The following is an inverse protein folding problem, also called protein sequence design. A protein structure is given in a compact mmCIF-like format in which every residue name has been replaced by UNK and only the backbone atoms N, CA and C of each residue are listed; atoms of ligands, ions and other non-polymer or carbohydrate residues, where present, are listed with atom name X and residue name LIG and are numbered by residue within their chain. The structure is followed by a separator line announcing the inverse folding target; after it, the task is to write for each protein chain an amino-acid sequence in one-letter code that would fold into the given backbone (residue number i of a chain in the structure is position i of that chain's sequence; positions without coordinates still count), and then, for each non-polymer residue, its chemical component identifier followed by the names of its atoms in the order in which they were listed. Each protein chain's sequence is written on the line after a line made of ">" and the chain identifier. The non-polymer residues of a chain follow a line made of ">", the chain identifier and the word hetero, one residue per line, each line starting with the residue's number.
data_IF_156784477290
#
_entry.id   IF_156784477290
#
_cell.length_a   1.000
_cell.length_b   1.000
_cell.length_c   1.000
_cell.angle_alpha   90.00
_cell.angle_beta   90.00
_cell.angle_gamma   90.00
#
_symmetry.space_group_name_H-M   'P 1'
#
loop_
_entity.id
_entity.type
_entity.pdbx_description
1 polymer ?
#
# COMPACT_ATOMS: atom_id res chain seq x y z
N UNK A 1 3.37 -18.22 59.96
CA UNK A 1 3.60 -18.73 58.71
C UNK A 1 2.95 -18.30 57.66
N UNK A 2 2.25 -17.29 57.11
CA UNK A 2 1.43 -17.38 55.56
C UNK A 2 1.74 -15.95 55.34
N UNK A 3 2.70 -15.34 54.75
CA UNK A 3 2.52 -13.94 54.33
C UNK A 3 3.63 -13.55 52.93
N UNK A 4 3.44 -14.94 51.94
CA UNK A 4 4.57 -14.70 50.46
C UNK A 4 3.42 -15.27 49.42
N UNK A 5 2.28 -15.30 49.28
CA UNK A 5 1.57 -15.45 48.20
C UNK A 5 1.19 -14.38 47.84
N UNK A 6 0.85 -12.94 47.75
CA UNK A 6 -0.28 -12.07 47.32
C UNK A 6 0.15 -10.94 46.63
N UNK A 7 1.74 -11.42 46.34
CA UNK A 7 2.24 -10.17 45.59
C UNK A 7 2.52 -10.44 43.67
N UNK A 8 2.37 -11.74 43.67
CA UNK A 8 2.82 -11.77 42.04
C UNK A 8 1.33 -11.80 41.07
N UNK A 9 0.73 -11.60 41.22
CA UNK A 9 -0.50 -11.72 40.61
C UNK A 9 -1.06 -10.13 40.31
N UNK A 10 -0.41 -8.76 40.05
CA UNK A 10 -0.17 -7.80 40.26
C UNK A 10 0.60 -7.05 38.63
N UNK A 11 1.80 -7.49 38.68
CA UNK A 11 2.59 -7.42 37.71
C UNK A 11 2.64 -7.93 36.58
N UNK A 12 1.20 -8.91 35.74
CA UNK A 12 0.87 -9.62 34.72
C UNK A 12 0.15 -8.84 33.74
N UNK A 13 -0.43 -7.59 34.89
CA UNK A 13 -1.58 -7.28 33.54
C UNK A 13 -1.34 -5.88 33.12
N UNK A 14 -0.08 -5.27 33.41
CA UNK A 14 0.60 -3.82 32.69
C UNK A 14 1.23 -4.53 31.82
N UNK A 15 1.44 -5.60 30.90
CA UNK A 15 2.18 -5.38 29.79
C UNK A 15 1.06 -5.53 28.59
N UNK A 16 0.12 -6.04 28.71
CA UNK A 16 -1.01 -5.63 27.70
C UNK A 16 -1.34 -4.33 27.30
N UNK A 17 -1.45 -3.82 27.74
CA UNK A 17 -1.62 -2.39 27.61
C UNK A 17 -1.05 -1.52 26.44
N UNK A 18 0.51 -2.00 26.35
CA UNK A 18 1.46 -0.94 25.07
C UNK A 18 1.13 -1.24 23.68
N UNK A 19 0.43 -2.43 23.38
CA UNK A 19 0.22 -3.02 22.09
C UNK A 19 -0.74 -1.79 20.83
N UNK A 20 -1.81 -0.72 21.70
CA UNK A 20 -2.80 -0.44 21.23
C UNK A 20 -2.70 1.01 20.82
N UNK A 21 -1.52 1.50 20.60
CA UNK A 21 -1.05 3.11 20.89
C UNK A 21 0.15 3.02 19.43
N UNK A 22 0.24 2.06 18.55
CA UNK A 22 0.61 2.34 17.29
C UNK A 22 -0.32 2.57 16.51
N UNK A 23 -0.25 3.65 15.80
CA UNK A 23 -1.02 4.07 14.19
C UNK A 23 -1.44 5.42 14.21
N UNK A 24 -1.95 6.18 15.43
CA UNK A 24 -2.62 7.34 15.09
C UNK A 24 -1.78 8.13 14.49
N UNK A 25 -1.89 8.68 13.43
CA UNK A 25 -1.34 9.89 12.40
C UNK A 25 -0.28 9.29 11.75
N UNK A 26 -0.14 7.60 10.94
CA UNK A 26 0.76 7.17 10.47
C UNK A 26 0.32 7.80 8.81
N UNK A 27 1.28 8.04 8.27
CA UNK A 27 1.06 8.73 6.59
C UNK A 27 1.34 7.05 5.84
N UNK A 28 0.45 6.31 5.32
CA UNK A 28 0.19 5.31 4.20
C UNK A 28 0.63 6.09 2.53
N UNK A 29 1.71 5.41 1.98
CA UNK A 29 1.56 5.95 0.61
C UNK A 29 1.00 4.68 0.12
N UNK A 30 0.52 5.35 -1.21
CA UNK A 30 -0.36 4.31 -2.15
C UNK A 30 0.83 5.09 -3.73
N UNK A 31 1.12 4.09 -4.07
CA UNK A 31 1.46 4.32 -5.79
C UNK A 31 0.91 4.38 -6.33
N UNK A 32 0.18 5.15 -7.38
CA UNK A 32 -0.63 4.77 -8.70
C UNK A 32 0.15 4.65 -9.90
N UNK A 33 0.42 3.40 -10.29
CA UNK A 33 1.47 3.18 -11.28
C UNK A 33 0.74 3.02 -12.65
N UNK A 34 -0.07 3.78 -13.22
CA UNK A 34 -0.96 3.89 -14.63
C UNK A 34 -0.64 4.81 -15.62
N UNK A 35 -1.14 4.85 -16.97
CA UNK A 35 -0.38 5.78 -18.18
C UNK A 35 -1.02 7.71 -17.69
N UNK A 36 -0.03 8.60 -17.47
CA UNK A 36 -0.60 9.45 -17.58
C UNK A 36 0.05 10.38 -18.46
N UNK A 37 0.82 9.86 -19.30
CA UNK A 37 0.93 10.58 -21.05
C UNK A 37 0.40 9.36 -22.14
N UNK A 38 0.83 10.10 -23.14
CA UNK A 38 -0.18 9.04 -24.92
C UNK A 38 -1.50 9.34 -24.03
N UNK A 39 -2.17 7.97 -25.43
CA UNK A 39 -3.34 8.19 -25.38
C UNK A 39 -4.17 7.53 -24.45
N UNK A 40 -3.71 6.95 -23.08
CA UNK A 40 -4.30 6.52 -22.30
C UNK A 40 -4.27 7.87 -20.93
N UNK A 41 -3.23 8.71 -21.52
CA UNK A 41 -2.79 9.64 -20.24
C UNK A 41 -4.41 10.07 -19.85
N UNK A 42 -5.18 10.55 -20.43
CA UNK A 42 -6.39 10.99 -19.56
C UNK A 42 -7.50 10.71 -18.77
N UNK A 43 -7.70 9.19 -19.16
CA UNK A 43 -7.92 8.22 -18.37
C UNK A 43 -6.91 7.69 -16.94
N UNK A 44 -5.48 7.53 -17.24
CA UNK A 44 -4.86 7.63 -15.84
C UNK A 44 -5.17 9.00 -14.97
N UNK A 45 -4.86 10.40 -15.59
CA UNK A 45 -4.92 11.19 -15.17
C UNK A 45 -6.11 11.39 -14.24
N UNK A 46 -7.43 10.88 -14.80
CA UNK A 46 -8.64 10.87 -14.22
C UNK A 46 -8.67 10.36 -13.24
N UNK A 47 -8.34 8.89 -12.90
CA UNK A 47 -8.18 7.91 -12.24
C UNK A 47 -7.52 8.30 -10.62
N UNK A 48 -6.49 9.37 -11.07
CA UNK A 48 -5.34 9.67 -10.67
C UNK A 48 -6.07 10.64 -9.58
N UNK A 49 -6.60 11.69 -10.25
CA UNK A 49 -7.86 12.20 -9.20
C UNK A 49 -8.88 12.24 -8.68
N UNK A 50 -9.21 10.92 -8.66
CA UNK A 50 -10.04 10.24 -8.27
C UNK A 50 -9.49 9.19 -7.15
N UNK A 51 -8.13 9.16 -6.67
CA UNK A 51 -7.65 8.35 -5.99
C UNK A 51 -7.46 9.31 -5.00
N UNK A 52 -6.56 10.75 -5.45
CA UNK A 52 -6.07 11.58 -4.57
C UNK A 52 -7.76 12.26 -3.87
N UNK A 53 -8.89 12.39 -4.29
CA UNK A 53 -10.23 12.85 -4.06
C UNK A 53 -10.22 11.53 -2.70
N UNK A 54 -10.23 10.42 -2.79
CA UNK A 54 -10.47 9.22 -2.25
C UNK A 54 -9.70 9.14 -1.04
N UNK A 55 -8.31 9.64 -0.98
CA UNK A 55 -7.11 9.76 0.12
C UNK A 55 -7.12 10.76 1.20
N UNK A 56 -7.76 11.73 0.35
CA UNK A 56 -8.01 13.55 1.14
C UNK A 56 -9.27 13.35 1.66
N UNK A 57 -9.97 12.51 1.26
CA UNK A 57 -11.39 11.98 2.50
C UNK A 57 -11.32 11.46 3.22
N UNK A 58 -10.75 9.76 3.09
CA UNK A 58 -10.89 9.10 3.84
C UNK A 58 -9.28 9.21 5.23
N UNK A 59 -8.52 10.04 4.53
CA UNK A 59 -7.47 10.89 5.45
C UNK A 59 -8.15 11.49 6.90
N UNK A 60 -9.13 12.35 6.45
CA UNK A 60 -10.19 12.86 7.15
C UNK A 60 -11.23 12.58 8.17
N UNK A 61 -11.33 11.26 7.45
CA UNK A 61 -12.72 11.15 8.07
C UNK A 61 -12.32 9.53 9.14
N UNK A 62 -11.09 8.96 8.77
CA UNK A 62 -10.84 7.73 9.64
C UNK A 62 -10.64 8.07 10.77
N UNK A 63 -11.02 6.90 11.90
CA UNK A 63 -11.14 6.68 13.49
C UNK A 63 -10.05 6.21 13.40
N UNK A 64 -8.94 5.64 12.92
CA UNK A 64 -7.58 5.84 13.27
C UNK A 64 -6.88 6.93 13.34
N UNK A 65 -7.13 8.06 12.55
CA UNK A 65 -6.00 8.96 11.93
C UNK A 65 -5.02 8.86 11.02
N UNK A 66 -5.11 7.85 10.17
CA UNK A 66 -4.33 7.56 9.23
C UNK A 66 -4.17 8.65 7.93
N UNK A 67 -3.41 9.03 7.49
CA UNK A 67 -3.00 9.81 6.80
C UNK A 67 -2.61 8.78 5.03
N UNK A 68 -3.78 9.07 4.29
CA UNK A 68 -3.60 8.45 2.81
C UNK A 68 -2.90 9.37 1.91
N UNK A 69 -1.52 9.37 1.56
CA UNK A 69 -0.31 9.78 0.50
C UNK A 69 -0.86 9.15 -0.87
N UNK A 70 -1.24 9.60 -2.17
CA UNK A 70 -1.22 9.50 -3.23
C UNK A 70 0.15 9.60 -4.29
N UNK A 71 1.21 8.41 -4.80
CA UNK A 71 2.43 9.16 -5.18
C UNK A 71 1.85 8.86 -7.23
N UNK A 72 1.92 9.74 -7.87
CA UNK A 72 1.65 9.38 -9.14
C UNK A 72 3.27 8.55 -10.11
N UNK A 73 3.21 7.65 -10.83
CA UNK A 73 3.74 7.23 -11.76
C UNK A 73 3.39 6.48 -12.90
N UNK A 74 4.34 7.33 -13.99
CA UNK A 74 4.00 7.04 -15.55
C UNK A 74 4.25 6.33 -15.80
N UNK A 75 3.66 4.85 -15.78
CA UNK A 75 4.40 3.86 -16.83
C UNK A 75 4.29 3.69 -18.59
N UNK A 76 3.65 4.57 -19.05
CA UNK A 76 3.65 5.19 -20.43
C UNK A 76 2.59 3.31 -21.09
N UNK A 77 1.99 2.85 -20.46
CA UNK A 77 1.03 1.85 -20.83
C UNK A 77 2.79 0.52 -20.96
N UNK A 78 3.35 0.65 -20.33
CA UNK A 78 4.73 -0.22 -20.80
C UNK A 78 4.97 -1.44 -19.59
N UNK A 79 5.19 -2.52 -19.75
CA UNK A 79 5.40 -3.49 -18.54
C UNK A 79 6.95 -3.22 -18.32
N UNK A 80 7.72 -2.80 -19.27
CA UNK A 80 8.66 -2.08 -18.71
C UNK A 80 9.02 -1.12 -18.01
N UNK A 81 8.35 0.30 -18.62
CA UNK A 81 8.75 1.12 -17.35
C UNK A 81 7.98 1.27 -16.29
N UNK A 82 6.64 0.49 -16.04
CA UNK A 82 5.58 -0.15 -14.73
C UNK A 82 7.18 -0.63 -13.92
N UNK A 83 8.16 -1.55 -14.25
CA UNK A 83 9.12 -2.06 -13.25
C UNK A 83 10.03 -0.89 -12.90
N UNK A 84 10.45 -0.13 -13.64
CA UNK A 84 10.85 1.11 -13.34
C UNK A 84 10.41 2.26 -12.17
N UNK A 85 9.25 1.97 -12.51
CA UNK A 85 8.15 2.64 -11.75
C UNK A 85 7.93 1.95 -9.98
N UNK A 86 7.99 0.87 -10.13
CA UNK A 86 7.94 -0.36 -8.90
C UNK A 86 9.06 0.39 -8.15
N UNK A 87 10.09 -0.31 -8.89
CA UNK A 87 11.25 0.11 -8.10
C UNK A 87 11.65 1.38 -7.57
N UNK A 88 11.20 2.84 -8.46
CA UNK A 88 11.15 4.13 -7.53
C UNK A 88 10.39 4.07 -6.37
N UNK A 89 8.73 3.29 -6.55
CA UNK A 89 8.22 3.28 -5.55
C UNK A 89 8.66 2.73 -3.96
N UNK A 90 9.23 1.74 -4.07
CA UNK A 90 10.13 1.15 -3.03
C UNK A 90 10.68 1.84 -2.63
N UNK A 91 11.57 2.61 -3.43
CA UNK A 91 12.96 3.05 -3.22
C UNK A 91 12.06 4.34 -2.14
N UNK A 92 11.46 4.94 -2.41
CA UNK A 92 10.37 5.85 -1.34
C UNK A 92 9.26 5.45 -0.33
N UNK A 93 9.78 4.36 0.06
CA UNK A 93 9.19 3.50 1.05
C UNK A 93 7.70 3.19 0.74
N UNK A 94 7.12 2.66 -0.51
CA UNK A 94 5.98 2.58 -0.79
C UNK A 94 5.51 0.90 -0.74
N UNK A 95 4.29 0.75 0.01
CA UNK A 95 4.18 -0.51 0.41
C UNK A 95 2.64 -1.62 -0.58
N UNK A 96 2.29 0.03 -0.44
CA UNK A 96 0.54 -0.18 -1.90
C UNK A 96 0.93 0.52 -2.99
N UNK A 97 0.60 -0.90 -4.14
CA UNK A 97 0.93 -0.24 -5.41
C UNK A 97 -0.64 -0.97 -5.79
N UNK A 98 -1.07 0.18 -6.56
CA UNK A 98 -2.16 0.37 -6.82
C UNK A 98 -2.31 0.32 -8.71
N UNK A 99 -2.85 -0.40 -9.51
CA UNK A 99 -2.97 0.02 -10.76
C UNK A 99 -3.68 -0.82 -11.73
N UNK A 100 -4.57 -0.31 -12.88
CA UNK A 100 -5.63 -0.54 -13.40
C UNK A 100 -5.43 -0.52 -14.90
N UNK A 101 -4.27 -0.04 -15.82
CA UNK A 101 -4.80 -0.11 -17.34
C UNK A 101 -3.26 -0.65 -17.83
N UNK A 102 -4.48 -1.86 -18.58
CA UNK A 102 -3.50 -2.90 -19.54
C UNK A 102 -2.91 -4.35 -18.53
N UNK A 103 -3.90 -5.40 -18.73
CA UNK A 103 -3.22 -6.52 -18.11
C UNK A 103 -2.04 -6.95 -18.37
N UNK A 104 -1.20 -6.65 -19.41
CA UNK A 104 0.18 -6.86 -19.40
C UNK A 104 1.33 -6.37 -18.65
N UNK A 105 1.01 -4.89 -17.77
CA UNK A 105 0.96 -4.12 -17.00
C UNK A 105 0.93 -4.97 -15.63
N UNK A 106 -0.22 -5.22 -15.33
CA UNK A 106 -0.94 -5.83 -14.11
C UNK A 106 0.04 -7.12 -14.08
N UNK A 107 0.23 -8.15 -14.74
CA UNK A 107 0.85 -8.98 -15.01
C UNK A 107 2.51 -9.11 -14.47
N UNK A 108 3.56 -7.92 -15.36
CA UNK A 108 4.15 -8.00 -15.41
C UNK A 108 4.38 -7.39 -13.51
N UNK A 109 3.66 -6.54 -12.85
CA UNK A 109 3.57 -5.84 -11.54
C UNK A 109 3.25 -7.00 -10.39
N UNK A 110 2.42 -7.81 -10.96
CA UNK A 110 2.21 -8.62 -9.54
C UNK A 110 3.17 -9.96 -10.16
N UNK A 111 3.85 -10.31 -10.56
CA UNK A 111 5.09 -11.38 -10.86
C UNK A 111 6.51 -10.44 -9.92
N UNK A 112 6.75 -9.14 -10.16
CA UNK A 112 7.53 -8.18 -9.43
C UNK A 112 7.26 -8.09 -7.82
N UNK A 113 5.77 -8.06 -7.91
CA UNK A 113 5.37 -7.87 -6.71
C UNK A 113 5.71 -9.13 -5.78
N UNK A 114 5.44 -10.45 -6.47
CA UNK A 114 5.16 -11.66 -5.55
C UNK A 114 7.26 -11.90 -5.56
N UNK A 115 7.91 -12.11 -6.60
CA UNK A 115 9.60 -11.70 -6.32
C UNK A 115 9.99 -10.55 -5.36
N UNK A 116 9.73 -10.04 -5.05
CA UNK A 116 9.48 -8.73 -3.83
C UNK A 116 9.35 -9.58 -2.67
N UNK A 117 8.19 -10.08 -2.40
CA UNK A 117 7.73 -10.06 -1.32
C UNK A 117 8.30 -11.90 -0.56
N UNK A 118 8.60 -12.42 -1.27
CA UNK A 118 9.65 -13.51 -1.54
C UNK A 118 10.89 -13.43 -1.13
N UNK A 119 11.57 -12.51 -1.60
CA UNK A 119 13.03 -12.12 -0.91
C UNK A 119 13.01 -11.27 0.16
N UNK A 120 11.92 -10.53 0.29
CA UNK A 120 12.25 -9.70 1.46
C UNK A 120 10.89 -10.03 2.11
N UNK A 121 11.47 -10.84 3.64
CA UNK A 121 10.07 -10.96 4.78
C UNK A 121 9.92 -10.05 5.29
N UNK A 122 9.03 -9.49 6.10
CA UNK A 122 8.66 -8.63 6.97
C UNK A 122 8.48 -7.01 5.89
N UNK A 123 8.86 -7.18 4.94
CA UNK A 123 8.82 -6.03 3.90
C UNK A 123 7.73 -5.98 2.49
N UNK A 124 6.49 -6.64 3.00
CA UNK A 124 5.88 -7.56 1.78
C UNK A 124 5.33 -5.86 1.28
N UNK A 125 4.74 -5.92 -0.22
CA UNK A 125 3.77 -5.18 -1.11
C UNK A 125 2.69 -6.13 -1.57
N UNK A 126 1.94 -4.66 -1.15
CA UNK A 126 0.52 -4.87 -1.70
C UNK A 126 0.01 -4.65 -2.99
N UNK A 127 -0.27 -5.21 -4.24
CA UNK A 127 -0.83 -5.53 -5.26
C UNK A 127 -2.32 -4.94 -4.90
N UNK A 128 -2.75 -3.84 -5.60
CA UNK A 128 -4.18 -3.67 -5.75
C UNK A 128 -4.65 -3.10 -7.45
N UNK A 129 -5.14 -4.98 -7.77
CA UNK A 129 -5.56 -4.33 -9.30
C UNK A 129 -7.15 -4.19 -9.08
N UNK A 130 -7.13 -2.75 -9.62
CA UNK A 130 -8.55 -2.03 -9.87
C UNK A 130 -9.62 -1.76 -11.24
N UNK A 131 -8.56 -2.42 -12.18
CA UNK A 131 -9.41 -2.52 -13.54
C UNK A 131 -8.68 -3.32 -14.66
N UNK A 132 -7.52 -4.14 -14.57
CA UNK A 132 -7.12 -4.87 -15.36
C UNK A 132 -8.43 -5.98 -15.54
N UNK A 133 -8.84 -6.75 -16.61
CA UNK A 133 -9.45 -7.44 -16.51
C UNK A 133 -9.05 -8.86 -17.10
N UNK A 134 -7.67 -9.40 -16.96
CA UNK A 134 -7.61 -10.78 -17.57
C UNK A 134 -8.18 -11.43 -16.24
N UNK A 135 -8.83 -12.50 -16.45
CA UNK A 135 -9.72 -13.39 -15.66
C UNK A 135 -8.67 -13.95 -14.55
N UNK A 136 -7.15 -14.13 -14.93
CA UNK A 136 -5.62 -15.09 -14.34
C UNK A 136 -5.53 -13.69 -13.33
N UNK A 137 -5.94 -12.82 -12.75
CA UNK A 137 -5.81 -11.81 -12.34
C UNK A 137 -6.61 -11.48 -10.64
N UNK A 138 -7.99 -12.46 -11.02
CA UNK A 138 -9.21 -12.17 -9.87
C UNK A 138 -9.16 -13.09 -8.83
#
# INVERSE_FOLDING_TARGET
>A
MSFALKSVAIAALSLTLLSAHAQKGETVKIALIDPQTGLMGPLGLNQMRSWQFFAEKFSATNPAGVKFEMVAFDNKLSPAESLNAFKAALDQGVRYIAQGNGSSVAGALIDAVNKHNERNPGKEVVFLNYAAVDPDFT
#
